data_IF_837072043870
#
_entry.id   IF_837072043870
#
_cell.length_a   1.000
_cell.length_b   1.000
_cell.length_c   1.000
_cell.angle_alpha   90.00
_cell.angle_beta   90.00
_cell.angle_gamma   90.00
#
_symmetry.space_group_name_H-M   'P 1'
#
loop_
_entity.id
_entity.type
_entity.pdbx_description
1 polymer ?
#
# COMPACT_ATOMS: atom_id res chain seq x y z
N UNK A 1 -16.87 -3.97 25.31
CA UNK A 1 -15.58 -4.36 24.72
C UNK A 1 -14.90 -3.01 24.51
N UNK A 2 -13.74 -2.02 24.90
CA UNK A 2 -13.61 -0.73 24.26
C UNK A 2 -12.99 -1.02 22.62
N UNK A 3 -14.11 -0.81 21.85
CA UNK A 3 -13.56 -0.19 20.53
C UNK A 3 -12.21 -0.28 20.12
N UNK A 4 -11.52 0.73 20.77
CA UNK A 4 -10.24 0.85 20.87
C UNK A 4 -9.06 -0.05 20.93
N UNK A 5 -9.12 -1.73 21.43
CA UNK A 5 -8.48 -3.12 21.85
C UNK A 5 -8.05 -3.31 20.35
N UNK A 6 -8.81 -2.75 19.75
CA UNK A 6 -8.41 -3.79 18.28
C UNK A 6 -7.77 -2.84 17.14
N UNK A 7 -7.38 -1.77 17.57
CA UNK A 7 -6.97 -0.83 16.35
C UNK A 7 -5.62 -0.93 16.27
N UNK A 8 -4.63 -1.18 17.39
CA UNK A 8 -2.97 -1.59 16.97
C UNK A 8 -3.00 -2.33 15.78
N UNK A 9 -3.69 -3.86 16.19
CA UNK A 9 -4.17 -4.40 15.49
C UNK A 9 -4.25 -4.35 13.80
N UNK A 10 -5.28 -3.78 13.85
CA UNK A 10 -5.56 -3.37 12.65
C UNK A 10 -5.21 -2.68 11.45
N UNK A 11 -4.17 -1.53 12.57
CA UNK A 11 -3.12 -0.94 11.83
C UNK A 11 -1.94 -1.78 11.61
N UNK A 12 -1.42 -2.48 12.26
CA UNK A 12 -0.32 -3.41 12.03
C UNK A 12 -0.88 -4.03 10.59
N UNK A 13 -2.00 -4.94 10.49
CA UNK A 13 -2.29 -5.80 9.14
C UNK A 13 -2.19 -4.56 8.06
N UNK A 14 -2.84 -3.39 8.19
CA UNK A 14 -2.77 -2.74 7.16
C UNK A 14 -1.34 -2.07 6.44
N UNK A 15 -0.26 -1.78 7.38
CA UNK A 15 0.66 -1.33 7.26
C UNK A 15 1.60 -2.92 6.51
N UNK A 16 1.35 -3.87 6.86
CA UNK A 16 1.92 -5.30 6.58
C UNK A 16 1.08 -5.57 5.22
N UNK A 17 -0.02 -5.39 5.05
CA UNK A 17 -0.85 -5.39 3.66
C UNK A 17 -0.02 -4.55 2.75
N UNK A 18 0.15 -3.44 2.93
CA UNK A 18 0.61 -2.21 1.83
C UNK A 18 2.16 -2.37 1.63
N UNK A 19 2.64 -2.72 2.90
CA UNK A 19 4.20 -3.39 2.13
C UNK A 19 4.57 -4.38 1.41
N UNK A 20 3.59 -5.50 1.80
CA UNK A 20 3.62 -6.43 0.74
C UNK A 20 3.33 -6.24 -0.76
N UNK A 21 2.30 -5.15 -0.73
CA UNK A 21 1.55 -4.68 -2.20
C UNK A 21 2.22 -4.00 -2.62
N UNK A 22 2.94 -3.17 -2.30
CA UNK A 22 4.47 -2.03 -3.03
C UNK A 22 5.64 -2.52 -3.67
N UNK A 23 6.29 -3.47 -2.44
CA UNK A 23 7.42 -4.12 -2.64
C UNK A 23 7.16 -5.13 -3.85
N UNK A 24 5.95 -6.19 -4.13
CA UNK A 24 5.52 -6.56 -5.21
C UNK A 24 5.71 -5.78 -6.61
N UNK A 25 5.10 -4.87 -6.21
CA UNK A 25 4.68 -3.85 -7.84
C UNK A 25 5.91 -3.50 -7.93
N UNK A 26 7.58 -2.96 -7.32
CA UNK A 26 8.13 -2.40 -6.70
C UNK A 26 9.68 -3.58 -7.26
N UNK A 27 9.48 -4.36 -6.86
CA UNK A 27 10.41 -5.53 -7.45
C UNK A 27 10.36 -6.25 -8.57
N UNK A 28 8.78 -6.08 -9.16
CA UNK A 28 8.39 -6.60 -10.52
C UNK A 28 8.72 -5.24 -11.51
N UNK A 29 8.56 -4.34 -11.07
CA UNK A 29 9.10 -2.58 -11.87
C UNK A 29 10.68 -2.72 -12.17
N UNK A 30 11.53 -3.01 -11.17
CA UNK A 30 12.82 -3.12 -10.94
C UNK A 30 13.03 -4.56 -12.20
N UNK A 31 12.70 -5.16 -11.69
CA UNK A 31 13.24 -6.87 -12.56
C UNK A 31 12.98 -6.42 -14.14
N UNK A 32 11.87 -5.81 -14.53
CA UNK A 32 11.55 -5.69 -15.72
C UNK A 32 12.08 -4.74 -16.48
N UNK A 33 12.61 -3.63 -15.76
CA UNK A 33 13.69 -2.40 -16.23
C UNK A 33 14.98 -3.05 -16.16
N UNK A 34 15.19 -3.72 -15.59
CA UNK A 34 16.95 -4.69 -15.75
C UNK A 34 16.47 -5.25 -17.27
N UNK A 35 15.71 -5.97 -17.10
CA UNK A 35 15.64 -7.06 -18.38
C UNK A 35 14.85 -6.20 -19.50
N UNK A 36 14.37 -5.14 -19.54
CA UNK A 36 14.44 -4.17 -20.85
C UNK A 36 14.53 -2.91 -20.75
N UNK A 37 15.86 -2.09 -20.32
CA UNK A 37 15.94 -1.02 -20.34
C UNK A 37 15.14 -0.15 -21.02
N UNK A 38 15.39 -0.36 -22.41
CA UNK A 38 14.55 0.82 -23.31
C UNK A 38 12.74 0.50 -23.20
N UNK A 39 12.72 -0.10 -22.20
CA UNK A 39 11.20 -0.06 -22.28
C UNK A 39 10.79 0.28 -20.93
N UNK A 40 11.66 1.11 -20.01
CA UNK A 40 12.06 1.62 -18.63
C UNK A 40 10.61 2.62 -18.20
N UNK A 41 10.38 4.02 -18.91
CA UNK A 41 9.06 4.11 -18.67
C UNK A 41 7.60 3.95 -19.46
N UNK A 42 7.76 2.90 -20.08
CA UNK A 42 6.56 2.38 -20.23
C UNK A 42 5.91 1.48 -19.08
N UNK A 43 7.22 0.53 -18.51
CA UNK A 43 7.21 -0.62 -17.58
C UNK A 43 6.66 0.69 -16.28
N UNK A 44 7.30 1.74 -15.50
CA UNK A 44 7.26 2.56 -14.43
C UNK A 44 5.59 3.03 -14.68
N UNK A 45 5.41 3.90 -16.01
CA UNK A 45 4.07 3.79 -16.04
C UNK A 45 2.53 2.79 -16.36
N UNK A 46 3.16 1.77 -16.18
CA UNK A 46 2.43 0.75 -16.51
C UNK A 46 2.40 0.41 -14.52
N UNK A 47 2.84 0.51 -13.88
CA UNK A 47 2.82 0.36 -12.29
C UNK A 47 2.17 1.34 -11.55
N UNK A 48 2.72 2.48 -12.30
CA UNK A 48 2.10 3.71 -11.36
C UNK A 48 0.27 3.86 -10.96
N UNK A 49 -0.28 3.29 -11.72
CA UNK A 49 -1.97 3.31 -11.33
C UNK A 49 -2.06 2.63 -10.17
N UNK A 50 -1.41 1.11 -10.18
CA UNK A 50 -1.89 0.09 -9.75
C UNK A 50 -1.38 0.41 -8.30
N UNK A 51 0.01 1.01 -7.78
CA UNK A 51 0.54 1.20 -6.96
C UNK A 51 -0.30 2.36 -5.98
N UNK A 52 -0.60 3.60 -6.86
CA UNK A 52 -1.57 4.80 -6.40
C UNK A 52 -2.88 3.95 -5.81
N UNK A 53 -3.16 3.45 -6.48
CA UNK A 53 -4.54 2.82 -5.81
C UNK A 53 -4.51 1.93 -4.78
N UNK A 54 -3.20 1.02 -4.61
CA UNK A 54 -3.20 0.71 -3.09
C UNK A 54 -2.85 1.41 -2.22
N UNK A 55 -1.54 2.22 -2.50
CA UNK A 55 -1.88 3.65 -1.78
C UNK A 55 -2.55 4.21 -0.72
N UNK A 56 -3.64 4.22 -1.71
CA UNK A 56 -4.90 5.22 -1.47
C UNK A 56 -6.07 4.35 -0.85
N UNK A 57 -5.64 3.01 -1.00
CA UNK A 57 -6.56 1.94 -0.19
C UNK A 57 -6.11 1.86 1.43
N UNK A 58 -4.95 1.79 1.42
CA UNK A 58 -4.11 1.71 2.37
C UNK A 58 -3.87 3.20 3.70
N UNK A 59 -3.76 4.14 2.61
CA UNK A 59 -4.24 5.78 3.43
C UNK A 59 -5.69 5.71 4.00
N UNK A 60 -6.78 4.97 3.29
CA UNK A 60 -7.92 5.39 3.87
C UNK A 60 -8.53 4.19 4.93
N UNK A 61 -7.58 3.10 4.90
CA UNK A 61 -7.87 2.35 5.80
C UNK A 61 -7.32 3.04 7.25
N UNK A 62 -5.68 3.04 7.52
CA UNK A 62 -5.36 4.26 8.05
C UNK A 62 -6.23 5.18 9.05
N UNK A 63 -6.69 6.15 8.00
CA UNK A 63 -7.80 7.18 8.20
C UNK A 63 -8.75 6.79 9.28
N UNK A 64 -9.71 5.39 8.66
CA UNK A 64 -10.26 5.22 9.21
C UNK A 64 -10.13 4.30 11.01
N UNK A 65 -9.43 3.58 11.13
CA UNK A 65 -9.10 2.98 11.93
C UNK A 65 -8.22 4.03 12.95
N UNK A 66 -7.67 5.35 12.51
CA UNK A 66 -7.24 6.56 13.53
C UNK A 66 -8.01 7.01 13.85
N UNK A 67 -9.37 7.05 12.94
CA UNK A 67 -10.79 8.06 13.67
C UNK A 67 -11.72 6.92 14.65
N UNK A 68 -11.18 5.86 14.96
CA UNK A 68 -11.66 4.84 16.22
C UNK A 68 -11.39 5.52 17.40
N UNK A 69 -10.66 6.18 17.82
CA UNK A 69 -9.51 6.86 18.71
C UNK A 69 -10.45 8.28 19.00
N UNK A 70 -10.82 8.27 18.34
CA UNK A 70 -11.37 10.00 18.21
C UNK A 70 -13.03 9.88 19.02
N UNK A 71 -13.67 9.26 17.57
CA UNK A 71 -14.82 8.88 17.89
C UNK A 71 -15.47 7.92 18.89
N UNK A 72 -16.18 8.15 19.97
CA UNK A 72 -16.36 7.64 21.28
C UNK A 72 -17.80 7.29 21.07
#
# INVERSE_FOLDING_TARGET
>A
MDHTLLVPIGLGLTVVGAAFGIGKFASAAAEGIARQPEAADKISGAVQLPLFLLEGVAILAEVFIFLMLILK
#
